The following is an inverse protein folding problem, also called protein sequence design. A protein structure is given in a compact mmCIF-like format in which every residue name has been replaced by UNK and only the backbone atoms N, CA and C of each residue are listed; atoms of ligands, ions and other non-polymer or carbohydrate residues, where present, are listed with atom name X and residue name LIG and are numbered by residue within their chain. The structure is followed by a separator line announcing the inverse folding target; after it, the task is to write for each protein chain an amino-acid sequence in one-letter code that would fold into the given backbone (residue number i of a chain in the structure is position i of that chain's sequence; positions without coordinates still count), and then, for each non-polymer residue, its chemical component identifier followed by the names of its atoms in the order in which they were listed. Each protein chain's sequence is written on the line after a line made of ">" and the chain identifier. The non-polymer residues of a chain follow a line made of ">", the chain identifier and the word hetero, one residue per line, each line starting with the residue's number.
data_IF_470096262986
#
_entry.id   IF_470096262986
#
_cell.length_a   1.000
_cell.length_b   1.000
_cell.length_c   1.000
_cell.angle_alpha   90.00
_cell.angle_beta   90.00
_cell.angle_gamma   90.00
#
_symmetry.space_group_name_H-M   'P 1'
#
loop_
_entity.id
_entity.type
_entity.pdbx_description
1 polymer ?
#
# COMPACT_ATOMS: atom_id res chain seq x y z
N UNK A 1 85.07 11.71 -14.34
CA UNK A 1 84.08 10.98 -13.61
C UNK A 1 82.67 11.42 -13.41
N UNK A 2 81.98 11.41 -14.04
CA UNK A 2 80.56 11.49 -14.68
C UNK A 2 79.40 11.01 -13.65
N UNK A 3 79.17 11.49 -12.73
CA UNK A 3 77.66 10.62 -11.95
C UNK A 3 76.43 11.10 -12.70
N UNK A 4 76.31 10.56 -13.20
CA UNK A 4 74.17 10.55 -13.71
C UNK A 4 73.22 10.51 -12.77
N UNK A 5 72.69 11.46 -11.84
CA UNK A 5 71.65 11.27 -11.64
C UNK A 5 70.11 10.82 -12.17
N UNK A 6 69.80 9.35 -12.53
CA UNK A 6 68.14 9.48 -12.73
C UNK A 6 67.51 10.11 -12.19
N UNK A 7 66.24 11.03 -12.04
CA UNK A 7 65.38 11.73 -11.67
C UNK A 7 64.22 10.71 -12.40
N UNK A 8 63.44 9.83 -11.20
CA UNK A 8 62.06 9.23 -11.74
C UNK A 8 61.02 9.84 -11.18
N UNK A 9 60.53 11.13 -13.10
CA UNK A 9 58.66 11.43 -12.16
C UNK A 9 58.01 10.16 -11.89
N UNK A 10 57.12 10.44 -11.08
CA UNK A 10 55.76 9.79 -10.58
C UNK A 10 54.60 10.31 -11.28
N UNK A 11 54.44 10.29 -11.99
CA UNK A 11 52.57 10.35 -12.71
C UNK A 11 51.74 10.36 -11.73
N UNK A 12 51.47 11.30 -11.44
CA UNK A 12 49.98 10.64 -10.26
C UNK A 12 48.95 11.02 -11.21
N UNK A 13 48.12 9.61 -11.02
CA UNK A 13 46.75 9.53 -11.65
C UNK A 13 45.73 9.91 -10.50
N UNK A 14 45.49 11.17 -11.13
CA UNK A 14 44.18 11.86 -10.14
C UNK A 14 43.55 11.08 -10.82
N UNK A 15 42.49 10.22 -9.68
CA UNK A 15 41.04 9.81 -10.62
C UNK A 15 40.23 10.77 -10.03
N UNK A 16 39.45 11.22 -11.24
CA UNK A 16 38.51 12.10 -10.82
C UNK A 16 36.93 11.43 -10.82
N UNK A 17 36.97 11.31 -9.55
CA UNK A 17 35.51 10.57 -9.13
C UNK A 17 34.53 11.61 -9.63
N UNK A 18 33.51 11.82 -11.08
CA UNK A 18 32.75 12.17 -11.29
C UNK A 18 31.70 11.66 -10.12
N UNK A 19 31.38 12.68 -9.13
CA UNK A 19 29.71 12.31 -8.94
C UNK A 19 28.75 12.63 -9.46
N UNK A 20 28.41 11.17 -9.70
CA UNK A 20 26.89 11.34 -10.55
C UNK A 20 25.58 12.44 -9.55
N UNK A 21 25.25 13.53 -10.36
CA UNK A 21 24.71 14.63 -10.00
C UNK A 21 23.48 13.67 -9.96
N UNK A 22 22.62 13.26 -9.00
CA UNK A 22 21.36 12.51 -9.07
C UNK A 22 20.48 13.85 -9.53
N UNK A 23 19.97 13.62 -10.60
CA UNK A 23 18.74 14.60 -11.08
C UNK A 23 17.83 14.10 -9.88
N UNK A 24 16.97 15.62 -9.57
CA UNK A 24 16.37 15.61 -8.73
C UNK A 24 15.26 14.69 -8.85
N UNK A 25 14.54 13.46 -8.73
CA UNK A 25 13.53 13.01 -9.30
C UNK A 25 12.00 14.23 -9.21
N UNK A 26 11.24 13.63 -9.53
CA UNK A 26 9.65 15.05 -9.67
C UNK A 26 9.22 13.86 -8.73
N UNK A 27 8.71 14.76 -7.54
CA UNK A 27 7.81 14.43 -6.54
C UNK A 27 7.01 12.76 -7.19
N UNK A 28 7.11 11.38 -6.39
CA UNK A 28 6.53 10.39 -6.88
C UNK A 28 5.06 10.45 -6.20
N UNK A 29 4.20 9.78 -7.46
CA UNK A 29 3.10 9.52 -7.71
C UNK A 29 2.84 8.03 -8.13
N UNK A 30 2.30 7.76 -7.27
CA UNK A 30 2.60 5.73 -7.47
C UNK A 30 1.03 5.39 -8.60
N UNK A 31 0.09 6.60 -8.65
CA UNK A 31 -0.85 6.14 -9.66
C UNK A 31 -0.31 6.47 -11.01
N UNK A 32 0.11 7.36 -11.08
CA UNK A 32 0.04 8.44 -12.47
C UNK A 32 2.29 7.86 -12.56
N UNK A 33 2.69 7.45 -11.83
CA UNK A 33 4.17 7.37 -12.48
C UNK A 33 4.47 6.29 -13.47
N UNK A 34 5.07 7.50 -14.57
CA UNK A 34 4.91 6.19 -15.98
C UNK A 34 6.34 5.22 -15.57
N UNK A 35 7.08 5.41 -14.80
CA UNK A 35 8.28 4.43 -14.32
C UNK A 35 7.47 3.32 -13.93
N UNK A 36 6.95 2.39 -14.33
CA UNK A 36 6.06 1.03 -13.43
C UNK A 36 6.64 0.22 -14.23
N UNK A 37 5.98 -1.06 -13.12
CA UNK A 37 5.66 -2.71 -13.74
C UNK A 37 4.99 -3.37 -12.75
N UNK A 38 4.42 -4.00 -13.36
CA UNK A 38 3.50 -5.00 -12.90
C UNK A 38 4.23 -6.09 -11.72
N UNK A 39 4.15 -6.83 -10.76
CA UNK A 39 4.93 -7.29 -10.21
C UNK A 39 4.96 -8.83 -10.62
N UNK A 40 4.13 -9.18 -11.15
CA UNK A 40 4.31 -10.83 -11.96
C UNK A 40 5.75 -10.61 -13.37
N UNK A 41 5.79 -9.64 -13.55
CA UNK A 41 7.11 -9.59 -14.74
C UNK A 41 8.50 -8.96 -14.10
N UNK A 42 8.08 -9.24 -12.75
CA UNK A 42 10.15 -9.00 -11.78
C UNK A 42 10.90 -10.18 -12.16
N UNK A 43 10.34 -11.31 -12.10
CA UNK A 43 11.53 -12.53 -12.35
C UNK A 43 11.61 -12.40 -13.92
N UNK A 44 10.57 -12.50 -14.61
CA UNK A 44 10.77 -12.36 -16.43
C UNK A 44 12.52 -11.31 -16.93
N UNK A 45 12.08 -10.33 -16.15
CA UNK A 45 12.69 -9.19 -16.00
C UNK A 45 14.37 -9.13 -15.84
N UNK A 46 14.41 -9.54 -14.13
CA UNK A 46 15.18 -9.31 -13.39
C UNK A 46 15.74 -10.80 -13.19
N UNK A 47 15.38 -11.68 -13.46
CA UNK A 47 15.40 -13.26 -13.59
C UNK A 47 14.90 -13.39 -11.47
N UNK A 48 16.01 -14.85 -11.61
CA UNK A 48 15.12 -15.19 -9.29
C UNK A 48 15.95 -14.17 -9.14
N UNK A 49 16.03 -14.22 -7.66
CA UNK A 49 16.43 -13.04 -6.69
C UNK A 49 17.50 -13.88 -5.86
N UNK A 50 18.00 -13.25 -5.97
CA UNK A 50 19.51 -13.43 -5.82
C UNK A 50 19.36 -13.27 -4.13
N UNK A 51 20.57 -14.48 -3.72
CA UNK A 51 20.40 -14.63 -2.18
C UNK A 51 21.68 -13.35 -1.62
N UNK A 52 20.43 -13.15 -0.67
CA UNK A 52 20.93 -11.69 0.30
C UNK A 52 22.72 -12.04 1.08
N UNK A 53 23.34 -11.05 1.27
CA UNK A 53 24.30 -11.24 1.82
C UNK A 53 24.23 -11.55 3.38
N UNK A 54 25.17 -12.56 3.64
CA UNK A 54 24.73 -12.85 5.12
C UNK A 54 24.61 -11.68 6.48
N UNK A 55 24.25 -12.15 6.91
CA UNK A 55 24.01 -10.91 8.08
C UNK A 55 23.06 -9.64 7.52
N UNK A 56 22.57 -9.65 6.62
CA UNK A 56 21.58 -8.73 5.71
C UNK A 56 20.23 -8.74 7.19
N UNK A 57 20.23 -7.18 7.28
CA UNK A 57 19.48 -6.74 8.53
C UNK A 57 18.22 -5.68 7.77
N UNK A 58 16.68 -5.90 7.53
CA UNK A 58 16.35 -5.06 7.14
C UNK A 58 15.21 -4.53 7.81
N UNK A 59 14.43 -3.50 7.88
CA UNK A 59 13.59 -2.58 9.28
C UNK A 59 12.46 -2.32 8.00
N UNK A 60 11.38 -2.51 8.89
CA UNK A 60 9.67 -2.13 8.41
C UNK A 60 9.21 -1.41 9.48
N UNK A 61 8.83 -0.30 9.01
CA UNK A 61 7.46 0.41 9.96
C UNK A 61 6.29 0.58 9.14
N UNK A 62 5.33 0.12 9.90
CA UNK A 62 4.16 0.40 9.68
C UNK A 62 3.14 0.99 10.06
N UNK A 63 2.27 1.81 9.84
CA UNK A 63 1.11 2.45 10.81
C UNK A 63 0.68 1.88 12.23
N UNK A 64 0.41 0.81 12.65
CA UNK A 64 -0.10 0.26 13.52
C UNK A 64 0.09 -1.24 13.09
N UNK A 65 -0.26 -2.13 14.86
CA UNK A 65 -0.50 -3.24 14.62
C UNK A 65 -1.64 -3.67 14.89
N UNK A 66 -2.70 -2.80 15.51
CA UNK A 66 -3.89 -3.39 15.81
C UNK A 66 -4.55 -3.76 14.68
N UNK A 67 -4.40 -2.67 13.34
CA UNK A 67 -5.44 -3.08 11.82
C UNK A 67 -4.63 -4.58 11.71
N UNK A 68 -5.16 -5.39 11.24
CA UNK A 68 -5.01 -6.78 10.29
C UNK A 68 -4.34 -6.33 9.31
N UNK A 69 -4.41 -6.13 8.14
CA UNK A 69 -3.95 -5.13 7.07
C UNK A 69 -2.45 -5.19 7.61
N UNK A 70 -2.24 -4.37 8.79
CA UNK A 70 -0.99 -4.20 8.61
C UNK A 70 -0.06 -5.35 9.71
N UNK A 71 -0.53 -6.01 10.10
CA UNK A 71 -0.32 -7.13 10.65
C UNK A 71 0.10 -8.42 9.54
N UNK A 72 -0.69 -8.36 8.49
CA UNK A 72 -0.89 -9.43 7.06
C UNK A 72 0.49 -8.87 6.13
N UNK A 73 0.78 -7.53 6.32
CA UNK A 73 1.42 -7.16 5.52
C UNK A 73 3.16 -7.41 6.06
N UNK A 74 3.48 -7.18 7.39
CA UNK A 74 4.48 -7.92 8.02
C UNK A 74 4.34 -9.34 8.26
N UNK A 75 3.46 -10.12 7.87
CA UNK A 75 3.76 -11.15 7.63
C UNK A 75 4.42 -11.74 6.40
N UNK A 76 4.32 -10.98 5.49
CA UNK A 76 4.93 -11.09 4.08
C UNK A 76 6.15 -11.08 4.22
N UNK A 77 6.53 -9.85 4.56
CA UNK A 77 7.83 -9.69 4.82
C UNK A 77 8.69 -11.00 5.61
N UNK A 78 7.96 -11.28 6.85
CA UNK A 78 8.54 -12.37 7.33
C UNK A 78 8.91 -13.71 6.40
N UNK A 79 7.69 -14.16 5.78
CA UNK A 79 7.62 -15.27 4.96
C UNK A 79 9.14 -15.24 4.52
N UNK A 80 8.88 -13.96 3.21
CA UNK A 80 10.80 -13.95 3.08
C UNK A 80 11.78 -13.90 3.56
N UNK A 81 11.59 -13.24 4.77
CA UNK A 81 13.05 -12.94 5.88
C UNK A 81 13.21 -14.85 5.87
N UNK A 82 12.05 -15.25 6.74
CA UNK A 82 12.54 -16.67 6.94
C UNK A 82 13.30 -17.51 6.22
N UNK A 83 12.45 -17.57 4.64
CA UNK A 83 12.95 -18.62 3.86
C UNK A 83 14.45 -18.17 3.54
N UNK A 84 15.23 -16.92 3.35
CA UNK A 84 16.21 -15.96 2.96
C UNK A 84 17.25 -16.58 4.04
N UNK A 85 16.77 -16.47 5.46
CA UNK A 85 17.76 -16.30 6.27
C UNK A 85 18.36 -14.82 6.94
N UNK A 86 17.08 -14.04 6.69
CA UNK A 86 17.10 -12.77 6.78
C UNK A 86 16.62 -12.13 8.10
N UNK A 87 17.61 -11.34 9.15
CA UNK A 87 16.99 -10.29 9.97
C UNK A 87 16.27 -9.46 9.88
N UNK A 88 14.93 -9.46 9.95
CA UNK A 88 13.77 -8.67 9.76
C UNK A 88 13.31 -7.87 11.15
N UNK A 89 13.34 -6.46 11.77
CA UNK A 89 12.76 -5.74 12.38
C UNK A 89 11.41 -5.30 11.85
N UNK A 90 10.23 -5.50 12.27
CA UNK A 90 9.28 -4.98 11.82
C UNK A 90 8.20 -4.38 13.35
N UNK A 91 8.05 -3.19 12.98
CA UNK A 91 7.52 -2.12 13.95
C UNK A 91 6.50 -1.31 13.33
N UNK A 92 5.94 -0.36 14.31
CA UNK A 92 4.68 0.20 14.27
C UNK A 92 4.36 1.20 15.00
N UNK A 93 3.93 2.22 14.56
CA UNK A 93 3.25 2.98 15.72
C UNK A 93 2.29 2.72 16.56
N UNK A 94 1.93 3.34 17.77
CA UNK A 94 0.87 2.85 19.08
C UNK A 94 -0.89 3.16 18.20
N UNK A 95 -0.99 3.47 17.44
CA UNK A 95 -2.56 3.69 16.43
C UNK A 95 -2.46 4.74 14.88
N UNK A 96 -3.29 4.71 14.50
CA UNK A 96 -3.35 5.49 13.31
C UNK A 96 -3.61 6.69 13.62
N UNK A 97 -2.40 7.98 12.97
CA UNK A 97 -2.36 8.85 13.44
C UNK A 97 -1.18 9.79 14.15
N UNK A 98 -0.39 8.20 14.93
CA UNK A 98 0.48 8.61 15.53
C UNK A 98 2.01 8.49 15.17
N UNK A 99 2.28 10.11 14.36
CA UNK A 99 2.53 10.54 13.29
C UNK A 99 4.47 10.31 13.75
N UNK A 100 4.42 11.21 15.33
CA UNK A 100 5.47 11.13 15.62
C UNK A 100 6.34 9.93 16.52
N UNK A 101 5.21 8.91 16.88
CA UNK A 101 5.80 7.68 16.99
C UNK A 101 6.52 7.15 15.81
N UNK A 102 5.80 7.23 14.87
CA UNK A 102 6.83 6.68 13.72
C UNK A 102 7.50 6.92 12.90
N UNK A 103 7.76 8.41 13.06
CA UNK A 103 8.82 8.99 12.61
C UNK A 103 10.12 8.52 13.68
N UNK A 104 9.85 8.34 15.16
CA UNK A 104 11.31 8.14 15.88
C UNK A 104 11.64 6.68 15.57
N UNK A 105 10.61 6.07 15.42
CA UNK A 105 10.55 4.43 15.23
C UNK A 105 11.60 4.18 14.30
N UNK A 106 11.48 5.09 12.91
CA UNK A 106 11.96 4.96 11.70
C UNK A 106 13.59 5.59 11.97
N UNK A 107 13.70 6.35 12.45
CA UNK A 107 14.80 7.24 12.59
C UNK A 107 15.71 6.59 13.60
N UNK A 108 15.01 5.93 14.84
CA UNK A 108 15.92 4.59 15.71
C UNK A 108 16.24 3.73 14.21
N UNK A 109 15.59 3.01 13.50
CA UNK A 109 16.37 2.09 12.80
C UNK A 109 17.09 2.41 11.93
N UNK A 110 17.35 3.66 11.38
CA UNK A 110 18.45 4.38 10.37
C UNK A 110 19.32 4.41 11.43
N UNK A 111 19.84 4.97 12.68
CA UNK A 111 20.68 4.65 13.80
C UNK A 111 21.03 3.39 13.85
N UNK A 112 20.33 2.58 13.64
CA UNK A 112 20.88 1.12 13.92
C UNK A 112 21.29 0.43 12.64
N UNK A 113 21.44 1.30 11.44
CA UNK A 113 22.17 0.79 10.85
C UNK A 113 21.64 -0.53 9.94
N UNK A 114 20.46 -0.44 9.75
CA UNK A 114 19.79 -1.35 9.07
C UNK A 114 19.96 -1.23 6.94
N UNK A 115 20.04 -2.68 6.39
CA UNK A 115 20.67 -1.93 4.96
C UNK A 115 19.75 -1.33 4.22
N UNK A 116 18.09 -1.62 4.58
CA UNK A 116 17.26 -0.92 3.86
C UNK A 116 15.65 -0.86 4.86
N UNK A 117 15.17 -0.31 4.43
CA UNK A 117 13.63 0.32 5.14
C UNK A 117 12.40 0.41 4.05
N UNK A 118 11.88 -0.80 4.62
CA UNK A 118 10.29 -0.29 4.26
C UNK A 118 9.46 0.39 4.94
N UNK A 119 8.77 1.64 4.67
CA UNK A 119 7.92 2.32 5.25
C UNK A 119 6.76 2.36 4.55
N UNK A 120 5.61 2.11 5.79
CA UNK A 120 4.17 2.46 5.14
C UNK A 120 3.85 3.56 5.78
N UNK A 121 4.12 5.43 5.64
CA UNK A 121 3.41 6.09 6.62
C UNK A 121 2.13 6.68 6.90
N UNK A 122 1.77 6.93 7.74
CA UNK A 122 0.76 7.82 8.32
C UNK A 122 -0.07 8.56 7.67
N UNK A 123 1.01 9.47 7.22
CA UNK A 123 0.13 10.52 5.80
C UNK A 123 1.37 10.98 5.42
N UNK A 124 0.90 11.31 3.42
CA UNK A 124 2.18 11.79 2.50
C UNK A 124 3.70 11.93 3.19
N UNK A 125 3.18 13.05 4.35
CA UNK A 125 4.46 14.07 4.46
C UNK A 125 5.40 13.47 5.70
N UNK A 126 4.64 12.94 7.26
CA UNK A 126 5.28 12.53 8.60
C UNK A 126 6.76 11.92 8.53
N UNK A 127 6.42 11.16 6.91
CA UNK A 127 8.23 9.86 7.06
C UNK A 127 9.22 10.71 6.18
N UNK A 128 9.12 12.08 6.10
CA UNK A 128 9.70 12.71 4.70
C UNK A 128 11.25 13.10 5.71
N UNK A 129 11.17 13.25 6.79
CA UNK A 129 12.95 13.79 7.46
C UNK A 129 13.44 12.45 7.52
N UNK A 130 12.68 11.49 7.94
CA UNK A 130 13.39 10.15 7.83
C UNK A 130 13.56 9.57 6.30
N UNK A 131 13.26 9.74 5.32
CA UNK A 131 13.93 9.49 4.24
C UNK A 131 15.10 10.15 3.91
N UNK A 132 15.00 11.68 4.03
CA UNK A 132 15.57 12.94 3.82
C UNK A 132 17.07 11.93 4.54
N UNK A 133 16.98 11.67 6.37
CA UNK A 133 18.27 11.20 6.80
C UNK A 133 18.79 9.84 6.49
N UNK A 134 17.96 8.39 5.77
CA UNK A 134 18.15 7.28 5.47
C UNK A 134 18.97 7.48 4.39
N UNK A 135 18.56 9.14 3.27
CA UNK A 135 19.32 9.09 1.81
C UNK A 135 20.67 9.55 2.23
N UNK A 136 20.98 10.46 3.47
CA UNK A 136 21.97 10.81 3.42
C UNK A 136 23.19 9.98 4.53
N UNK A 137 21.98 8.70 4.94
CA UNK A 137 23.90 7.53 5.35
C UNK A 137 23.29 6.44 4.60
N UNK A 138 22.94 6.74 3.11
CA UNK A 138 23.07 5.67 2.06
C UNK A 138 22.18 4.36 2.44
N UNK A 139 20.97 4.64 3.10
CA UNK A 139 20.48 3.36 3.03
C UNK A 139 18.93 3.63 2.62
N UNK A 140 18.82 2.92 1.26
CA UNK A 140 17.98 2.72 0.46
C UNK A 140 16.23 2.67 1.09
N UNK A 141 15.74 3.53 0.82
CA UNK A 141 14.17 3.42 1.29
C UNK A 141 12.80 2.79 0.21
N UNK A 142 12.00 2.17 0.70
CA UNK A 142 11.51 1.56 -0.18
C UNK A 142 9.74 2.12 0.33
N UNK A 143 8.78 3.08 -0.22
CA UNK A 143 7.56 3.45 0.47
C UNK A 143 6.80 2.00 0.01
N UNK A 144 6.25 1.70 0.80
CA UNK A 144 5.08 0.62 0.83
C UNK A 144 3.56 1.09 1.01
N UNK A 145 2.78 0.56 0.20
CA UNK A 145 1.34 1.19 0.39
C UNK A 145 0.78 2.63 0.95
N UNK A 146 0.15 2.42 1.26
CA UNK A 146 -0.86 3.39 1.30
C UNK A 146 -0.68 4.66 0.77
N UNK A 147 0.08 5.84 1.73
CA UNK A 147 0.33 6.85 1.33
C UNK A 147 1.75 7.12 0.89
N UNK A 148 1.71 7.78 0.18
CA UNK A 148 3.28 8.24 -0.94
C UNK A 148 3.80 9.40 -0.56
N UNK A 149 5.14 8.59 -0.09
CA UNK A 149 6.51 10.12 0.51
C UNK A 149 6.68 10.81 -0.69
N UNK A 150 6.71 11.60 -1.41
CA UNK A 150 6.72 12.37 -2.38
C UNK A 150 8.49 12.35 -2.72
N UNK A 151 9.53 12.56 -1.46
CA UNK A 151 10.91 11.92 -2.03
C UNK A 151 11.49 10.96 -1.85
N UNK A 152 10.53 9.74 -1.22
CA UNK A 152 11.06 7.74 -1.79
C UNK A 152 11.25 7.89 -3.46
N UNK A 153 12.32 7.44 -3.48
CA UNK A 153 12.57 6.83 -4.99
C UNK A 153 12.03 5.68 -5.78
N UNK A 154 11.22 4.64 -4.60
CA UNK A 154 10.61 3.51 -5.10
C UNK A 154 9.42 3.53 -3.84
N UNK A 155 8.56 2.99 -4.74
CA UNK A 155 7.11 2.69 -4.47
C UNK A 155 6.64 1.21 -4.70
N UNK A 156 6.01 0.46 -3.51
CA UNK A 156 5.82 -1.27 -4.50
C UNK A 156 4.25 -0.90 -3.27
N UNK A 157 3.08 -1.02 -4.19
CA UNK A 157 1.59 -1.22 -3.84
C UNK A 157 0.79 -0.84 -4.95
N UNK A 158 -0.46 -1.49 -4.72
CA UNK A 158 -1.81 -0.90 -5.79
C UNK A 158 -1.52 -0.48 -6.11
N UNK A 159 -2.51 0.16 -7.16
CA UNK A 159 -3.34 1.07 -8.02
C UNK A 159 -4.28 1.94 -6.97
N UNK A 160 -4.14 2.79 -6.25
CA UNK A 160 -5.06 3.13 -5.36
C UNK A 160 -6.68 3.58 -5.25
N UNK A 161 -6.18 4.23 -6.81
CA UNK A 161 -7.43 5.01 -7.06
C UNK A 161 -8.29 3.54 -8.18
N UNK A 162 -7.82 2.44 -8.57
CA UNK A 162 -8.39 1.00 -9.32
C UNK A 162 -9.39 0.99 -8.15
N UNK A 163 -9.27 1.36 -6.87
CA UNK A 163 -9.92 0.14 -5.85
C UNK A 163 -11.05 0.64 -6.12
N UNK A 164 -11.64 2.29 -6.00
CA UNK A 164 -12.77 2.50 -5.82
C UNK A 164 -13.43 2.69 -7.40
N UNK A 165 -12.80 2.86 -8.19
CA UNK A 165 -12.79 2.18 -9.99
C UNK A 165 -14.00 1.05 -9.61
N UNK A 166 -13.15 -0.22 -9.28
CA UNK A 166 -13.69 -1.75 -9.18
C UNK A 166 -14.97 -1.64 -8.59
N UNK A 167 -15.30 -0.53 -7.29
CA UNK A 167 -16.18 -0.52 -6.98
C UNK A 167 -17.28 -0.24 -7.52
N UNK A 168 -17.05 1.04 -7.44
CA UNK A 168 -18.00 1.93 -8.67
C UNK A 168 -18.37 0.95 -9.90
N UNK A 169 -17.78 0.36 -10.87
CA UNK A 169 -18.21 -0.34 -11.86
C UNK A 169 -19.12 -1.21 -11.47
N UNK A 170 -19.26 -2.15 -9.94
CA UNK A 170 -19.59 -3.16 -9.37
C UNK A 170 -21.22 -2.05 -9.23
N UNK A 171 -21.32 -1.00 -8.81
CA UNK A 171 -22.60 -0.65 -8.75
C UNK A 171 -23.11 -0.22 -9.98
N UNK A 172 -22.55 0.17 -11.10
CA UNK A 172 -23.15 0.44 -12.32
C UNK A 172 -23.72 -0.85 -13.38
N UNK A 173 -22.60 -2.06 -12.85
CA UNK A 173 -23.42 -3.25 -13.34
C UNK A 173 -24.22 -4.06 -12.91
N UNK A 174 -24.40 -3.70 -11.44
CA UNK A 174 -25.79 -4.91 -10.44
C UNK A 174 -26.98 -3.84 -10.03
N UNK A 175 -26.46 -2.45 -9.99
CA UNK A 175 -27.63 -1.32 -10.06
C UNK A 175 -28.04 -0.94 -11.04
N UNK A 176 -29.00 -1.47 -12.21
CA UNK A 176 -28.95 -0.60 -13.51
C UNK A 176 -29.75 0.80 -13.60
N UNK A 177 -30.50 0.91 -12.76
CA UNK A 177 -31.56 1.62 -12.39
C UNK A 177 -30.73 3.34 -11.45
N UNK A 178 -29.70 3.05 -11.27
CA UNK A 178 -28.98 4.41 -10.60
C UNK A 178 -29.61 3.74 -9.25
N UNK A 179 -29.46 5.18 -7.96
CA UNK A 179 -29.89 5.62 -6.98
C UNK A 179 -28.69 6.35 -6.08
N UNK A 180 -29.13 6.49 -4.93
CA UNK A 180 -27.70 7.47 -3.73
C UNK A 180 -27.17 6.59 -3.37
N UNK A 181 -25.73 6.91 -3.38
CA UNK A 181 -24.40 6.44 -2.66
C UNK A 181 -24.18 7.11 -1.94
N UNK A 182 -23.07 6.57 -0.88
CA UNK A 182 -22.05 7.49 -0.05
C UNK A 182 -20.45 6.81 -0.21
N UNK A 183 -19.78 7.34 -0.04
CA UNK A 183 -18.28 7.28 0.57
C UNK A 183 -17.80 7.78 2.17
N UNK A 184 -17.33 6.54 2.52
CA UNK A 184 -16.93 6.63 3.74
C UNK A 184 -14.93 7.00 3.55
N UNK A 185 -14.95 8.47 4.03
CA UNK A 185 -13.18 8.57 3.44
C UNK A 185 -12.46 7.92 4.77
N UNK A 186 -11.41 7.49 3.84
CA UNK A 186 -9.86 7.28 5.11
C UNK A 186 -9.23 8.67 5.43
N UNK A 187 -8.48 8.75 6.27
CA UNK A 187 -7.51 10.19 7.36
C UNK A 187 -7.53 11.00 5.90
N UNK A 188 -8.12 12.08 6.53
CA UNK A 188 -7.06 13.61 5.17
C UNK A 188 -6.22 13.62 4.93
N UNK A 189 -5.50 14.10 4.33
CA UNK A 189 -3.70 13.70 3.93
C UNK A 189 -3.28 12.48 3.63
N UNK A 190 -3.68 11.43 3.39
CA UNK A 190 -3.55 9.94 2.89
C UNK A 190 -3.85 9.84 1.38
N UNK A 191 -2.87 9.68 0.56
CA UNK A 191 -2.90 9.48 -0.63
C UNK A 191 -3.70 8.27 -1.06
N UNK A 192 -3.97 7.30 -0.25
CA UNK A 192 -4.97 5.98 -0.76
C UNK A 192 -6.47 7.03 -0.92
N UNK A 193 -6.83 7.37 0.97
CA UNK A 193 -7.99 7.89 1.04
C UNK A 193 -8.37 8.71 -0.37
N UNK A 194 -7.22 10.08 -0.58
CA UNK A 194 -8.20 10.63 -1.98
C UNK A 194 -8.28 10.05 -3.35
N UNK A 195 -7.26 9.17 -3.46
CA UNK A 195 -7.28 8.09 -5.03
C UNK A 195 -8.86 7.61 -4.72
N UNK A 196 -8.89 6.29 -3.69
CA UNK A 196 -10.14 5.86 -3.37
C UNK A 196 -11.28 6.10 -4.02
N UNK A 197 -11.69 7.37 -2.87
CA UNK A 197 -12.11 7.94 -3.14
C UNK A 197 -12.56 8.72 -4.81
N UNK A 198 -11.64 9.47 -5.10
CA UNK A 198 -11.55 10.12 -6.43
C UNK A 198 -11.89 8.92 -7.23
N UNK A 199 -11.27 7.81 -7.30
CA UNK A 199 -12.14 6.35 -8.13
C UNK A 199 -13.08 6.46 -7.88
N UNK A 200 -13.77 6.20 -7.17
CA UNK A 200 -15.37 5.96 -6.99
C UNK A 200 -16.39 7.24 -7.34
N UNK A 201 -15.74 8.24 -6.74
CA UNK A 201 -17.01 8.95 -7.19
C UNK A 201 -16.93 9.56 -8.46
N UNK A 202 -15.82 9.94 -9.43
CA UNK A 202 -15.72 10.25 -10.60
C UNK A 202 -16.11 8.87 -11.46
N UNK A 203 -16.07 7.78 -11.29
CA UNK A 203 -16.16 7.09 -12.26
C UNK A 203 -18.02 6.89 -12.02
N UNK A 204 -18.58 6.74 -11.23
CA UNK A 204 -20.15 6.42 -10.76
C UNK A 204 -20.38 7.70 -10.87
N UNK A 205 -19.87 9.50 -10.86
CA UNK A 205 -20.62 10.26 -11.34
C UNK A 205 -20.67 10.11 -12.93
N UNK A 206 -19.86 9.78 -13.44
CA UNK A 206 -19.57 9.28 -15.17
C UNK A 206 -20.52 8.62 -15.88
N UNK A 207 -21.36 7.47 -14.71
CA UNK A 207 -22.59 6.28 -15.27
C UNK A 207 -24.15 7.50 -15.49
N UNK A 208 -23.68 8.82 -14.69
CA UNK A 208 -25.22 9.50 -14.72
C UNK A 208 -26.46 9.08 -14.08
N UNK A 209 -26.16 8.05 -13.30
CA UNK A 209 -27.31 7.64 -12.94
C UNK A 209 -27.26 7.59 -11.14
N UNK A 210 -26.31 7.95 -10.87
CA UNK A 210 -26.29 7.69 -9.04
C UNK A 210 -25.77 8.81 -8.97
N UNK A 211 -26.12 9.54 -7.35
CA UNK A 211 -26.16 10.81 -6.72
C UNK A 211 -24.97 10.21 -5.77
N UNK A 212 -23.84 10.87 -5.51
CA UNK A 212 -23.10 10.57 -3.95
C UNK A 212 -23.45 11.56 -3.17
N UNK A 213 -24.67 11.53 -2.29
CA UNK A 213 -25.45 12.02 -1.45
C UNK A 213 -24.39 12.68 -0.63
N UNK A 214 -23.04 11.82 -0.37
CA UNK A 214 -22.03 12.45 1.51
C UNK A 214 -20.99 11.39 1.03
N UNK A 215 -19.63 12.61 1.29
CA UNK A 215 -18.46 11.99 1.44
C UNK A 215 -17.41 12.40 2.73
N UNK A 216 -17.22 11.58 3.18
CA UNK A 216 -17.39 11.92 4.90
C UNK A 216 -16.05 11.33 5.54
N UNK A 217 -15.24 11.64 5.94
CA UNK A 217 -13.81 11.39 6.82
C UNK A 217 -14.49 10.38 7.97
N UNK A 218 -14.16 9.21 8.27
CA UNK A 218 -13.92 8.53 9.12
C UNK A 218 -12.76 7.74 10.13
N UNK A 219 -11.47 8.56 9.23
CA UNK A 219 -10.62 8.27 10.25
C UNK A 219 -9.37 6.94 10.16
N UNK A 220 -10.10 6.13 9.33
CA UNK A 220 -10.02 4.05 9.40
C UNK A 220 -10.37 3.64 10.58
N UNK A 221 -11.59 3.94 11.45
CA UNK A 221 -12.21 4.34 12.51
C UNK A 221 -13.22 3.60 12.03
N UNK A 222 -13.45 2.28 12.62
CA UNK A 222 -14.99 1.45 11.99
C UNK A 222 -15.87 2.55 13.09
N UNK A 223 -16.00 2.74 14.48
CA UNK A 223 -16.71 3.43 15.12
C UNK A 223 -17.50 4.51 14.84
N UNK A 224 -16.27 5.37 14.40
CA UNK A 224 -16.46 6.72 13.16
C UNK A 224 -17.32 6.28 11.81
N UNK A 225 -16.81 5.43 11.43
CA UNK A 225 -17.43 4.96 9.99
C UNK A 225 -18.79 4.92 10.14
N UNK A 226 -19.36 3.69 11.41
CA UNK A 226 -20.68 3.13 11.85
C UNK A 226 -21.55 4.97 12.38
N UNK A 227 -21.09 5.54 13.15
CA UNK A 227 -21.62 6.80 13.80
C UNK A 227 -22.07 7.55 11.90
N UNK A 228 -21.18 7.83 11.04
CA UNK A 228 -21.48 8.71 9.68
C UNK A 228 -22.24 7.74 8.80
N UNK A 229 -22.42 6.60 8.78
CA UNK A 229 -23.60 6.13 8.25
C UNK A 229 -24.62 5.75 8.60
N UNK A 230 -24.91 5.81 10.53
CA UNK A 230 -26.08 5.93 10.85
C UNK A 230 -26.41 7.24 10.54
N UNK A 231 -25.70 7.92 10.27
CA UNK A 231 -26.42 9.75 10.51
C UNK A 231 -26.62 9.89 8.61
N UNK A 232 -26.22 9.46 7.68
CA UNK A 232 -26.32 9.38 6.40
C UNK A 232 -27.68 8.09 6.24
N UNK A 233 -27.91 7.30 6.65
CA UNK A 233 -29.26 6.22 6.48
C UNK A 233 -30.38 7.23 6.94
N UNK A 234 -30.36 7.90 7.82
CA UNK A 234 -31.39 8.48 8.59
C UNK A 234 -31.90 9.78 7.58
N UNK A 235 -30.99 10.41 7.11
CA UNK A 235 -30.88 11.24 6.26
C UNK A 235 -31.71 11.09 4.60
N UNK A 236 -31.07 10.07 4.53
CA UNK A 236 -31.20 9.09 3.12
C UNK A 236 -31.91 8.01 2.84
N UNK A 237 -32.93 7.60 3.76
CA UNK A 237 -33.84 6.11 3.55
C UNK A 237 -34.20 5.38 2.74
N UNK A 238 -33.54 6.17 1.20
CA UNK A 238 -33.37 5.57 0.05
C UNK A 238 -31.93 5.05 -0.60
N UNK A 239 -31.46 5.17 0.61
CA UNK A 239 -29.73 4.55 0.05
C UNK A 239 -29.61 2.99 -0.52
N UNK A 240 -28.91 2.92 -1.83
CA UNK A 240 -28.67 1.83 -1.92
C UNK A 240 -27.07 1.30 -1.81
N UNK A 241 -26.28 2.47 -1.54
CA UNK A 241 -24.76 1.87 -1.15
C UNK A 241 -23.75 2.56 -0.42
N UNK A 242 -22.90 2.16 -0.14
CA UNK A 242 -21.69 2.41 0.52
C UNK A 242 -20.52 2.21 -0.27
N UNK A 243 -19.55 2.93 -0.08
CA UNK A 243 -18.07 2.54 -0.35
C UNK A 243 -17.23 3.17 0.99
N UNK A 244 -16.95 2.34 1.36
CA UNK A 244 -15.70 3.03 2.48
C UNK A 244 -14.04 2.67 1.72
N UNK A 245 -13.36 3.54 2.23
CA UNK A 245 -12.10 3.35 1.74
C UNK A 245 -10.95 2.08 2.63
N UNK A 246 -11.40 1.69 3.64
CA UNK A 246 -11.19 0.30 4.07
C UNK A 246 -12.40 -0.64 4.66
N UNK A 247 -11.66 -1.90 4.98
CA UNK A 247 -12.50 -2.91 5.78
C UNK A 247 -12.96 -2.55 6.76
N UNK A 248 -12.09 -2.03 7.36
CA UNK A 248 -12.78 -2.05 8.96
C UNK A 248 -13.86 -0.86 8.87
N UNK A 249 -13.31 -0.26 8.51
CA UNK A 249 -14.95 1.64 8.20
C UNK A 249 -16.10 0.28 7.63
N UNK A 250 -15.91 -0.22 6.58
CA UNK A 250 -16.71 -1.09 5.80
C UNK A 250 -17.66 -1.50 6.70
N UNK A 251 -16.99 -2.62 7.42
CA UNK A 251 -17.85 -3.14 8.85
C UNK A 251 -18.44 -2.62 10.00
N UNK A 252 -18.09 -1.47 10.25
CA UNK A 252 -18.72 -0.09 10.82
C UNK A 252 -20.55 0.26 10.19
N UNK A 253 -20.07 0.28 9.22
CA UNK A 253 -20.90 0.67 7.72
C UNK A 253 -21.96 -1.06 7.72
N UNK A 254 -21.32 -1.97 7.90
CA UNK A 254 -22.58 -3.13 8.05
C UNK A 254 -23.30 -3.04 9.00
N UNK A 255 -22.67 -2.86 10.28
CA UNK A 255 -23.16 -2.69 11.43
C UNK A 255 -24.36 -1.47 11.99
N UNK A 256 -24.30 -0.15 11.07
CA UNK A 256 -25.11 0.70 10.84
C UNK A 256 -26.44 0.32 9.83
N UNK A 257 -25.87 -0.52 8.70
CA UNK A 257 -26.95 -0.64 8.30
C UNK A 257 -27.61 -1.97 8.20
N UNK A 258 -26.89 -2.92 9.09
CA UNK A 258 -27.77 -3.72 10.05
C UNK A 258 -28.98 -3.35 10.92
N UNK A 259 -28.53 -2.10 11.96
CA UNK A 259 -29.35 -1.68 12.83
C UNK A 259 -30.27 -1.05 11.98
N UNK A 260 -30.37 -0.44 11.24
CA UNK A 260 -31.30 0.54 10.28
C UNK A 260 -31.97 -0.59 9.40
N UNK A 261 -31.98 -1.92 9.51
CA UNK A 261 -33.25 -3.12 8.68
C UNK A 261 -32.84 -2.69 7.16
N UNK A 262 -31.81 -2.54 6.89
CA UNK A 262 -31.90 -2.39 5.61
C UNK A 262 -30.46 -2.91 4.59
N UNK A 263 -30.05 -4.46 5.38
CA UNK A 263 -29.43 -5.08 4.58
C UNK A 263 -29.28 -5.91 3.76
N UNK A 264 -30.85 -5.73 2.88
CA UNK A 264 -31.27 -6.31 1.71
C UNK A 264 -31.30 -5.30 0.51
N UNK A 265 -30.96 -4.06 0.92
CA UNK A 265 -31.52 -2.52 0.20
C UNK A 265 -30.06 -2.19 0.45
N UNK A 266 -29.11 -1.81 0.79
CA UNK A 266 -27.91 -1.48 0.84
C UNK A 266 -26.86 -2.16 0.82
N UNK A 267 -25.90 -1.75 -0.31
CA UNK A 267 -24.94 -2.94 -0.89
C UNK A 267 -23.64 -2.49 0.02
N UNK A 268 -22.53 -2.94 0.99
CA UNK A 268 -21.65 -2.18 1.41
C UNK A 268 -20.45 -2.89 0.68
N UNK A 269 -19.37 -1.80 0.55
CA UNK A 269 -18.32 -2.24 -0.29
C UNK A 269 -16.89 -1.86 0.66
N UNK A 270 -15.42 -2.30 0.76
CA UNK A 270 -14.69 -2.14 2.07
C UNK A 270 -13.64 -2.41 0.45
N UNK A 271 -12.17 -2.17 1.50
CA UNK A 271 -10.76 -2.15 0.73
C UNK A 271 -10.14 -2.76 1.81
N UNK A 272 -8.87 -3.49 1.46
CA UNK A 272 -7.84 -4.32 1.91
C UNK A 272 -7.96 -6.06 1.94
N UNK A 273 -9.15 -6.53 2.13
CA UNK A 273 -9.05 -7.88 1.85
C UNK A 273 -8.57 -8.31 3.28
N UNK A 274 -9.23 -7.80 4.51
CA UNK A 274 -8.61 -8.63 5.83
C UNK A 274 -9.91 -9.83 5.93
N UNK A 275 -9.76 -10.57 6.77
CA UNK A 275 -9.88 -12.12 7.46
C UNK A 275 -11.22 -11.44 7.67
N UNK A 276 -11.75 -10.56 8.70
CA UNK A 276 -13.38 -10.39 9.01
C UNK A 276 -14.42 -9.76 7.99
N UNK A 277 -13.49 -9.02 6.93
CA UNK A 277 -14.17 -8.68 5.51
C UNK A 277 -14.65 -9.83 4.27
N UNK A 278 -13.53 -10.86 4.76
CA UNK A 278 -13.94 -12.36 3.69
C UNK A 278 -14.78 -13.01 4.79
N UNK A 279 -14.96 -13.06 6.11
CA UNK A 279 -16.32 -13.45 6.81
C UNK A 279 -17.46 -13.02 6.62
N UNK A 280 -17.67 -11.58 6.74
CA UNK A 280 -19.02 -11.13 6.67
C UNK A 280 -19.27 -11.24 5.09
N UNK A 281 -18.81 -11.03 4.24
CA UNK A 281 -18.93 -11.44 2.69
C UNK A 281 -19.40 -13.14 2.75
N UNK A 282 -18.73 -13.76 3.08
CA UNK A 282 -19.14 -15.09 3.21
C UNK A 282 -20.58 -15.62 3.86
N UNK A 283 -20.78 -14.25 4.83
CA UNK A 283 -22.30 -14.46 5.74
C UNK A 283 -23.13 -13.56 4.79
N UNK A 284 -22.77 -12.74 4.24
CA UNK A 284 -23.74 -11.66 2.95
C UNK A 284 -23.80 -10.58 4.18
N UNK A 285 -23.02 -10.47 5.17
CA UNK A 285 -23.26 -9.39 5.47
C UNK A 285 -22.76 -7.91 4.49
N UNK A 286 -21.42 -7.85 4.20
CA UNK A 286 -20.70 -7.60 3.57
C UNK A 286 -20.83 -7.70 1.78
N UNK A 287 -21.04 -6.55 1.01
CA UNK A 287 -21.13 -7.13 -0.59
C UNK A 287 -19.66 -7.61 -1.23
N UNK A 288 -18.95 -7.05 -0.99
CA UNK A 288 -17.57 -7.00 -1.44
C UNK A 288 -16.46 -6.43 -0.44
N UNK A 289 -14.96 -6.70 -0.89
CA UNK A 289 -13.77 -5.96 -0.94
C UNK A 289 -12.87 -5.66 -1.81
N UNK A 290 -12.16 -4.90 -2.21
CA UNK A 290 -11.03 -4.53 -2.82
C UNK A 290 -9.77 -5.51 -2.33
N UNK A 291 -9.31 -6.27 -2.41
CA UNK A 291 -8.50 -6.84 -2.12
C UNK A 291 -7.15 -6.71 -2.24
N UNK A 292 -5.92 -6.10 -2.20
CA UNK A 292 -4.50 -5.69 -2.11
C UNK A 292 -3.84 -6.46 -1.78
N UNK A 293 -4.24 -8.05 -1.28
CA UNK A 293 -3.23 -9.04 -0.66
C UNK A 293 -2.37 -8.89 -0.01
N UNK A 294 -2.61 -8.27 1.11
CA UNK A 294 -1.30 -7.73 1.79
C UNK A 294 0.09 -8.53 2.58
N UNK A 295 -0.47 -10.18 2.73
CA UNK A 295 0.50 -10.64 2.56
C UNK A 295 1.34 -10.86 1.46
N UNK A 296 0.84 -11.25 0.31
CA UNK A 296 1.39 -11.04 -1.05
C UNK A 296 1.89 -9.80 -1.57
N UNK A 297 1.41 -8.45 -0.46
CA UNK A 297 2.41 -6.92 -0.74
C UNK A 297 2.92 -7.40 -0.50
N UNK A 298 3.76 -7.79 0.25
CA UNK A 298 4.46 -7.74 2.03
C UNK A 298 5.65 -8.38 1.29
N UNK A 299 5.39 -9.94 0.35
CA UNK A 299 6.50 -10.96 -0.16
C UNK A 299 7.60 -9.75 -1.01
N UNK A 300 6.40 -9.19 -1.91
CA UNK A 300 6.76 -8.71 -3.11
C UNK A 300 7.49 -7.46 -2.58
N UNK A 301 7.53 -6.53 -1.95
CA UNK A 301 8.17 -5.65 -1.38
C UNK A 301 9.39 -5.80 -0.37
N UNK A 302 9.09 -6.74 0.19
CA UNK A 302 10.46 -7.16 0.57
C UNK A 302 11.49 -7.84 -0.43
N UNK A 303 10.60 -8.32 -1.44
CA UNK A 303 11.79 -9.16 -3.15
C UNK A 303 12.19 -8.03 -3.69
N UNK A 304 11.54 -6.65 -3.75
CA UNK A 304 11.80 -5.54 -4.48
C UNK A 304 13.13 -4.68 -3.85
N UNK A 305 12.93 -5.01 -2.48
CA UNK A 305 13.94 -3.86 -1.59
C UNK A 305 15.26 -5.26 -1.29
N UNK A 306 15.57 -6.34 -1.55
CA UNK A 306 16.17 -7.18 -2.04
C UNK A 306 17.22 -6.73 -3.64
N UNK A 307 16.42 -6.67 -4.08
CA UNK A 307 16.68 -6.58 -5.76
C UNK A 307 17.38 -4.87 -5.40
N UNK A 308 17.02 -4.42 -4.97
CA UNK A 308 17.64 -2.63 -4.58
C UNK A 308 18.73 -3.20 -3.90
N UNK A 309 19.06 -3.55 -3.19
CA UNK A 309 19.94 -3.75 -2.70
C UNK A 309 21.42 -4.97 -3.11
N UNK A 310 21.11 -5.64 -4.11
CA UNK A 310 21.76 -6.35 -5.31
C UNK A 310 22.10 -5.60 -6.19
N UNK A 311 21.69 -3.95 -6.68
CA UNK A 311 21.89 -3.28 -7.24
C UNK A 311 21.43 -3.35 -8.72
N UNK A 312 20.19 -3.79 -8.29
CA UNK A 312 19.24 -4.02 -9.81
C UNK A 312 18.50 -2.49 -9.85
N UNK A 313 18.70 -2.23 -11.25
CA UNK A 313 17.46 -0.61 -11.71
C UNK A 313 16.17 -1.30 -11.80
N UNK A 314 15.65 -1.35 -10.53
CA UNK A 314 14.17 -1.00 -10.83
C UNK A 314 13.58 -0.08 -11.07
N UNK A 315 12.20 -0.49 -11.75
CA UNK A 315 11.34 1.00 -12.13
C UNK A 315 10.94 1.71 -10.42
N UNK A 316 11.06 2.61 -10.67
CA UNK A 316 10.14 3.86 -9.53
C UNK A 316 8.78 3.28 -8.71
N UNK A 317 8.18 2.81 -9.68
CA UNK A 317 6.97 1.89 -8.95
C UNK A 317 6.79 0.44 -9.67
N UNK A 318 6.53 -0.64 -8.34
CA UNK A 318 6.15 -2.11 -8.72
C UNK A 318 4.44 -2.25 -8.22
N UNK A 319 4.47 -2.46 -9.59
CA UNK A 319 2.55 -2.38 -9.16
C UNK A 319 2.42 -3.65 -8.49
N UNK A 320 1.42 -4.14 -7.46
CA UNK A 320 0.90 -4.91 -6.58
C UNK A 320 -0.49 -5.39 -6.89
N UNK A 321 -1.03 -6.64 -6.76
CA UNK A 321 -1.92 -7.34 -7.29
C UNK A 321 -3.52 -6.50 -6.52
N UNK A 322 -4.44 -6.18 -7.44
CA UNK A 322 -5.55 -5.83 -6.18
C UNK A 322 -6.67 -6.65 -7.46
N UNK A 323 -8.18 -7.20 -6.56
CA UNK A 323 -9.08 -8.03 -7.24
C UNK A 323 -10.43 -7.34 -6.34
N UNK A 324 -11.41 -7.37 -7.10
CA UNK A 324 -12.82 -7.08 -6.34
C UNK A 324 -13.52 -8.23 -5.74
N UNK A 325 -13.20 -8.71 -4.24
CA UNK A 325 -13.78 -9.68 -3.82
C UNK A 325 -15.30 -9.58 -3.78
N UNK A 326 -15.80 -10.85 -3.89
CA UNK A 326 -17.66 -10.81 -3.79
C UNK A 326 -17.80 -12.37 -3.43
N UNK A 327 -19.35 -12.68 -3.04
CA UNK A 327 -19.61 -13.57 -2.84
C UNK A 327 -19.23 -15.03 -3.98
N UNK A 328 -19.69 -14.18 -5.63
CA UNK A 328 -19.28 -15.26 -6.49
C UNK A 328 -17.36 -15.71 -6.69
N UNK A 329 -16.85 -15.37 -6.17
CA UNK A 329 -15.14 -15.38 -6.60
C UNK A 329 -14.50 -15.89 -5.28
N UNK A 330 -15.45 -15.21 -3.69
CA UNK A 330 -14.10 -15.39 -2.95
C UNK A 330 -13.30 -16.90 -2.44
N UNK A 331 -14.11 -17.75 -3.08
CA UNK A 331 -13.05 -19.57 -2.95
C UNK A 331 -11.87 -19.18 -3.77
N UNK A 332 -12.00 -18.59 -4.62
CA UNK A 332 -10.76 -18.74 -5.18
C UNK A 332 -9.82 -17.90 -4.43
N UNK A 333 -9.88 -16.59 -3.86
CA UNK A 333 -8.44 -15.86 -3.32
C UNK A 333 -8.47 -16.48 -1.82
N UNK A 334 -9.61 -16.73 -0.96
CA UNK A 334 -9.44 -17.37 0.19
C UNK A 334 -8.61 -18.90 0.96
N UNK A 335 -7.43 -17.94 0.05
CA UNK A 335 -6.23 -19.12 0.33
C UNK A 335 -4.90 -19.14 1.34
N UNK A 336 -4.35 -19.70 2.10
CA UNK A 336 -3.35 -19.35 2.62
C UNK A 336 -2.09 -19.65 1.94
N UNK A 337 -2.20 -20.37 0.72
CA UNK A 337 -1.22 -21.01 0.01
C UNK A 337 -1.04 -19.81 -1.03
N UNK A 338 0.19 -19.41 -0.99
CA UNK A 338 0.48 -18.17 -1.94
C UNK A 338 1.02 -18.41 -3.06
N UNK A 339 1.83 -19.46 -3.49
CA UNK A 339 1.94 -20.06 -4.76
C UNK A 339 0.47 -20.43 -5.61
N UNK A 340 -0.69 -20.90 -5.05
CA UNK A 340 -2.26 -21.04 -5.38
C UNK A 340 -2.96 -19.96 -6.07
N UNK A 341 -2.32 -18.40 -4.60
CA UNK A 341 -2.62 -17.28 -5.20
C UNK A 341 -2.44 -16.55 -5.98
N UNK A 342 -1.07 -16.49 -6.36
CA UNK A 342 -0.02 -15.93 -7.40
C UNK A 342 -0.91 -16.52 -8.84
N UNK A 343 -0.94 -17.79 -8.82
CA UNK A 343 -1.37 -18.68 -9.94
C UNK A 343 -2.66 -18.25 -10.17
N UNK A 344 -3.62 -17.70 -9.26
CA UNK A 344 -5.08 -17.58 -9.43
C UNK A 344 -4.82 -16.11 -9.72
N UNK A 345 -4.02 -15.15 -9.18
CA UNK A 345 -3.96 -13.60 -10.15
C UNK A 345 -3.43 -13.25 -11.38
N UNK A 346 -2.65 -14.14 -12.07
CA UNK A 346 -2.18 -14.11 -13.27
C UNK A 346 -2.60 -15.13 -14.32
N UNK A 347 -4.26 -15.32 -14.00
CA UNK A 347 -5.25 -15.99 -15.06
C UNK A 347 -5.96 -14.40 -15.47
#
# INVERSE_FOLDING_TARGET
>A
MQHFLKGALAAGVFALSMGVAHADLAPLNSDAEADRMDWSELDAKFGPLAAPAAGTKIGGVSKTLTNEYWRSLGQGYQNVADKLGITLVYQAAANEGDQLGQLSIAEDLINQGFATLLLSPQTDANLIPAVEKAKAAGIPVLNVNDAVIPSAEHYVGNVQKGNGVNVANWFIANRPEGGKVAVIEGQPGVYAAGQRTAGFTETINAAGKFEVVASVPANWSREEAFNAATTILQQYPDMIGFYANNDGMALGVVEAVKAAGKQDQVAVFGTDGISDAYAAIKAGDLTGTVDSFPVLTGEIALEVSLRLLAGQELPRVVATPQSLITKDNIDTYATSDMAALRAALLK
#
